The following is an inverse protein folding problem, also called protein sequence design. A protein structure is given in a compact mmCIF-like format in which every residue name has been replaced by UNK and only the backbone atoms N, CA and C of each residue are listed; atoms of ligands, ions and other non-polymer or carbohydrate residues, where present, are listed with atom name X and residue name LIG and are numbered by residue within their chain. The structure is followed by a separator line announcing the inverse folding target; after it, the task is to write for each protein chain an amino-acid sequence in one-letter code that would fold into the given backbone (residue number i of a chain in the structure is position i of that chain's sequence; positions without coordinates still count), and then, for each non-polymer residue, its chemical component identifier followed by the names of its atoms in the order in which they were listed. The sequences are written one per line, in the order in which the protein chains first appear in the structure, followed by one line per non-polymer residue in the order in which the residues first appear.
data_IF_516281794998
#
_entry.id   IF_516281794998
#
_cell.length_a   1.000
_cell.length_b   1.000
_cell.length_c   1.000
_cell.angle_alpha   90.00
_cell.angle_beta   90.00
_cell.angle_gamma   90.00
#
_symmetry.space_group_name_H-M   'P 1'
#
loop_
_entity.id
_entity.type
_entity.pdbx_description
1 polymer ?
#
# COMPACT_ATOMS: atom_id res chain seq x y z
N UNK A 1 2.34 4.51 -0.98
CA UNK A 1 1.66 5.12 -2.62
C UNK A 1 0.24 4.80 -2.66
N UNK A 2 -0.66 5.70 -1.71
CA UNK A 2 -1.98 5.20 -1.80
C UNK A 2 -2.50 6.67 -3.00
N UNK A 3 -2.86 6.16 -4.01
CA UNK A 3 -3.74 7.17 -4.78
C UNK A 3 -4.98 8.22 -4.29
N UNK A 4 -4.83 8.34 -3.20
CA UNK A 4 -6.20 8.69 -2.60
C UNK A 4 -5.86 10.27 -1.96
N UNK A 5 -5.53 11.10 -3.10
CA UNK A 5 -6.08 12.38 -2.52
C UNK A 5 -6.97 13.25 -3.46
N UNK A 6 -8.21 13.19 -3.02
CA UNK A 6 -9.14 14.12 -3.36
C UNK A 6 -9.91 14.26 -4.79
N UNK A 7 -10.67 13.87 -4.93
CA UNK A 7 -11.48 13.46 -6.01
C UNK A 7 -11.70 15.35 -6.68
N UNK A 8 -11.55 16.01 -5.42
CA UNK A 8 -11.86 17.33 -5.54
C UNK A 8 -10.31 18.33 -6.34
N UNK A 9 -10.36 19.03 -6.98
CA UNK A 9 -9.59 20.01 -7.48
C UNK A 9 -9.28 21.20 -6.26
N UNK A 10 -7.85 20.94 -5.90
CA UNK A 10 -7.27 22.27 -4.62
C UNK A 10 -7.91 23.22 -5.51
N UNK A 11 -7.56 24.57 -4.75
CA UNK A 11 -8.15 25.88 -5.02
C UNK A 11 -6.77 26.55 -4.93
N UNK A 12 -5.64 26.22 -5.36
CA UNK A 12 -4.48 26.88 -5.32
C UNK A 12 -4.77 27.70 -6.53
N UNK A 13 -3.67 29.11 -7.27
CA UNK A 13 -3.69 29.59 -8.00
C UNK A 13 -2.96 29.36 -9.32
N UNK A 14 -2.53 28.21 -9.26
CA UNK A 14 -1.84 27.43 -10.42
C UNK A 14 -2.58 25.95 -10.79
N UNK A 15 -3.37 26.27 -12.53
CA UNK A 15 -3.65 24.98 -12.78
C UNK A 15 -3.83 23.79 -12.37
N UNK A 16 -2.08 23.37 -11.85
CA UNK A 16 -1.81 22.03 -11.58
C UNK A 16 -2.69 22.19 -10.09
N UNK A 17 -2.59 22.73 -9.01
CA UNK A 17 -3.39 23.16 -7.97
C UNK A 17 -5.19 22.96 -7.85
N UNK A 18 -4.95 22.74 -9.21
CA UNK A 18 -6.85 22.60 -9.74
C UNK A 18 -7.26 21.61 -10.13
N UNK A 19 -6.49 20.66 -10.45
CA UNK A 19 -6.13 19.36 -10.91
C UNK A 19 -6.59 18.43 -10.21
N UNK A 20 -7.27 17.38 -10.14
CA UNK A 20 -7.48 16.22 -9.29
C UNK A 20 -6.26 15.50 -9.76
N UNK A 21 -5.46 14.62 -8.11
CA UNK A 21 -4.75 13.49 -8.20
C UNK A 21 -4.83 12.45 -7.80
N UNK A 22 -5.80 12.17 -8.32
CA UNK A 22 -6.98 10.72 -7.67
C UNK A 22 -6.49 10.06 -9.31
N UNK A 23 -6.26 8.64 -8.99
CA UNK A 23 -6.06 7.90 -10.19
C UNK A 23 -7.04 7.06 -9.76
N UNK A 24 -7.16 6.52 -11.62
CA UNK A 24 -8.55 5.30 -11.89
C UNK A 24 -8.54 4.32 -11.47
N UNK A 25 -7.14 3.70 -11.26
CA UNK A 25 -6.85 2.19 -10.96
C UNK A 25 -5.35 2.24 -10.28
N UNK A 26 -4.98 1.42 -9.22
CA UNK A 26 -3.50 1.23 -9.37
C UNK A 26 -3.31 -0.69 -9.13
N UNK A 27 -1.87 -0.57 -9.57
CA UNK A 27 -1.38 -2.14 -9.32
C UNK A 27 -0.17 -2.06 -8.59
N UNK A 28 0.14 -2.59 -7.68
CA UNK A 28 1.34 -3.19 -6.92
C UNK A 28 1.99 -4.61 -6.70
N UNK A 29 3.32 -4.26 -6.95
CA UNK A 29 4.06 -5.57 -6.71
C UNK A 29 5.15 -5.12 -5.62
N UNK A 30 5.22 -6.40 -4.79
CA UNK A 30 5.63 -6.50 -3.56
C UNK A 30 5.74 -5.34 -2.79
N UNK A 31 4.18 -5.04 -2.51
CA UNK A 31 4.37 -3.50 -2.06
C UNK A 31 4.09 -3.66 -0.13
N UNK A 32 4.86 -2.83 0.41
CA UNK A 32 4.82 -2.52 1.50
C UNK A 32 3.15 -1.79 2.59
N UNK A 33 2.59 -2.50 2.58
CA UNK A 33 0.93 -1.71 3.36
C UNK A 33 0.81 -1.83 4.71
N UNK A 34 1.41 -2.18 5.47
CA UNK A 34 1.51 -2.49 7.13
C UNK A 34 3.17 -1.78 7.33
N UNK A 35 3.41 -0.50 8.15
CA UNK A 35 4.55 -0.45 8.24
C UNK A 35 5.08 0.20 9.75
N UNK A 36 3.74 -0.78 10.62
CA UNK A 36 3.77 -0.69 11.92
C UNK A 36 4.65 -1.92 12.46
N UNK A 37 4.85 -2.86 12.19
CA UNK A 37 5.53 -4.11 12.13
C UNK A 37 5.28 -5.23 12.87
N UNK A 38 5.56 -6.42 12.85
CA UNK A 38 4.86 -7.16 14.24
C UNK A 38 6.13 -7.44 14.53
N UNK A 39 6.34 -7.00 15.99
CA UNK A 39 7.66 -6.56 16.34
C UNK A 39 8.29 -8.81 16.74
N UNK A 40 7.68 -9.41 17.04
CA UNK A 40 8.00 -11.29 16.91
C UNK A 40 8.88 -11.48 15.32
N UNK A 41 8.07 -11.06 14.46
CA UNK A 41 8.19 -11.76 13.00
C UNK A 41 8.98 -11.00 12.00
N UNK A 42 8.97 -9.31 12.38
CA UNK A 42 9.88 -8.81 11.48
C UNK A 42 11.33 -8.68 11.88
N UNK A 43 11.77 -8.67 10.49
CA UNK A 43 13.46 -9.31 10.31
C UNK A 43 14.07 -8.13 10.69
N UNK A 44 15.65 -8.19 10.74
CA UNK A 44 16.31 -6.57 11.71
C UNK A 44 16.49 -6.46 10.31
N UNK A 45 16.95 -6.81 9.10
CA UNK A 45 16.61 -5.61 7.73
C UNK A 45 15.31 -4.91 7.37
N UNK A 46 14.15 -5.57 7.55
CA UNK A 46 13.07 -4.85 7.34
C UNK A 46 12.78 -4.00 8.91
N UNK A 47 13.07 -4.09 10.23
CA UNK A 47 13.24 -3.15 11.22
C UNK A 47 14.37 -2.02 10.42
N UNK A 48 15.42 -2.34 9.71
CA UNK A 48 15.90 -1.15 9.65
C UNK A 48 15.96 0.09 8.39
N UNK A 49 14.99 -1.03 7.50
CA UNK A 49 14.28 -0.49 6.44
C UNK A 49 13.69 0.42 6.98
N UNK A 50 12.81 -0.09 7.34
CA UNK A 50 11.52 0.70 7.57
C UNK A 50 12.26 2.01 8.72
N UNK A 51 12.47 1.95 9.83
CA UNK A 51 14.08 3.24 9.95
C UNK A 51 14.43 4.22 9.37
N UNK A 52 14.68 3.29 8.51
CA UNK A 52 15.75 4.31 7.36
C UNK A 52 14.32 4.94 6.74
N UNK A 53 13.03 4.96 6.18
CA UNK A 53 12.19 5.12 5.36
C UNK A 53 11.49 5.84 6.21
N UNK A 54 10.87 5.89 7.36
CA UNK A 54 10.21 6.73 8.47
C UNK A 54 11.48 7.63 9.20
N UNK A 55 12.67 7.36 9.48
CA UNK A 55 13.24 8.33 9.79
C UNK A 55 13.35 8.50 11.25
N UNK A 56 12.21 7.63 11.69
CA UNK A 56 12.15 7.44 13.45
C UNK A 56 12.33 6.08 13.75
N UNK A 57 12.82 5.54 14.61
CA UNK A 57 12.83 4.26 15.33
C UNK A 57 11.66 3.88 15.92
N UNK A 58 11.02 2.27 15.57
CA UNK A 58 10.16 2.08 15.95
C UNK A 58 9.78 1.69 17.23
N UNK A 59 9.36 1.82 18.56
CA UNK A 59 8.67 2.02 19.85
C UNK A 59 7.89 1.40 20.24
N UNK A 60 7.16 0.67 19.23
CA UNK A 60 5.93 -0.38 19.47
C UNK A 60 4.75 0.56 19.32
N UNK A 61 3.58 0.24 19.43
CA UNK A 61 2.31 1.35 19.10
C UNK A 61 1.88 1.87 20.13
N UNK A 62 2.42 1.57 21.53
CA UNK A 62 2.10 1.76 22.86
C UNK A 62 3.37 3.15 23.44
N UNK A 63 3.92 4.12 22.19
CA UNK A 63 4.68 5.46 22.26
C UNK A 63 4.02 6.33 23.18
N UNK A 64 3.36 6.19 24.09
CA UNK A 64 2.38 7.20 25.47
C UNK A 64 3.61 8.76 25.44
N UNK A 65 4.65 8.77 25.24
CA UNK A 65 5.30 9.69 25.45
C UNK A 65 4.55 11.23 23.96
N UNK A 66 3.85 9.96 23.22
CA UNK A 66 3.94 11.30 21.83
C UNK A 66 2.16 11.22 21.99
N UNK A 67 1.57 12.81 21.98
CA UNK A 67 0.34 13.02 21.80
C UNK A 67 0.04 12.65 19.97
N UNK A 68 0.48 12.36 19.30
CA UNK A 68 0.51 11.99 17.85
C UNK A 68 0.94 10.68 17.82
N UNK A 69 0.00 10.17 16.81
CA UNK A 69 -0.37 8.96 15.90
C UNK A 69 0.94 8.51 15.74
N UNK A 70 1.64 7.50 15.81
CA UNK A 70 2.58 7.02 15.40
C UNK A 70 3.01 7.16 14.34
N UNK A 71 4.40 7.93 13.43
CA UNK A 71 4.96 8.50 12.28
C UNK A 71 4.60 6.55 11.09
N UNK A 72 5.13 5.65 11.88
CA UNK A 72 4.70 4.43 11.18
C UNK A 72 3.06 4.18 10.97
N UNK A 73 2.63 4.21 11.66
CA UNK A 73 0.69 4.41 11.48
C UNK A 73 0.52 5.09 10.40
N UNK A 74 0.82 6.51 10.51
CA UNK A 74 0.72 7.61 9.32
C UNK A 74 0.96 7.24 7.87
N UNK A 75 2.16 6.46 8.00
CA UNK A 75 2.77 6.30 6.74
C UNK A 75 2.31 4.99 6.26
N UNK A 76 1.37 4.27 7.02
CA UNK A 76 1.02 2.46 6.76
C UNK A 76 -0.47 2.87 5.20
N UNK A 77 0.00 2.53 3.92
CA UNK A 77 -1.20 2.76 3.16
C UNK A 77 -2.52 1.70 4.10
N UNK A 78 -2.35 0.81 4.44
CA UNK A 78 -3.35 0.18 4.88
C UNK A 78 -4.49 1.15 6.10
N UNK A 79 -4.12 1.87 6.44
CA UNK A 79 -4.79 3.31 7.94
C UNK A 79 -5.77 4.09 6.89
N UNK A 80 -5.53 4.31 5.42
CA UNK A 80 -6.05 4.92 4.63
C UNK A 80 -7.04 4.33 3.92
N UNK A 81 -7.39 3.49 3.88
CA UNK A 81 -8.22 2.37 2.81
C UNK A 81 -9.87 2.59 3.27
N UNK A 82 -10.10 3.14 2.43
CA UNK A 82 -11.78 2.96 2.07
C UNK A 82 -12.89 2.71 0.87
N UNK A 83 -13.86 2.69 0.96
CA UNK A 83 -14.74 2.08 0.02
C UNK A 83 -15.04 2.65 -1.37
N UNK A 84 -13.94 4.15 -1.41
CA UNK A 84 -14.60 5.03 -2.23
C UNK A 84 -12.87 4.64 -3.49
N UNK A 85 -11.80 4.56 -2.23
CA UNK A 85 -10.82 3.63 -3.35
C UNK A 85 -10.91 2.89 -4.75
N UNK A 86 -9.84 3.71 -5.55
CA UNK A 86 -10.09 3.26 -7.06
C UNK A 86 -9.80 1.58 -6.86
N UNK A 87 -9.87 0.72 -7.86
CA UNK A 87 -9.95 -0.70 -7.94
C UNK A 87 -7.98 -0.47 -7.77
N UNK A 88 -8.21 -2.27 -7.00
CA UNK A 88 -6.33 -2.34 -6.58
C UNK A 88 -6.16 -3.62 -7.45
N UNK A 89 -4.90 -3.68 -7.71
CA UNK A 89 -4.22 -5.07 -8.51
C UNK A 89 -3.13 -5.88 -7.46
N UNK A 90 -2.86 -6.56 -6.33
CA UNK A 90 -2.09 -6.43 -5.65
C UNK A 90 -1.49 -8.21 -5.83
N UNK A 91 0.05 -7.73 -6.27
CA UNK A 91 0.81 -8.92 -6.56
C UNK A 91 1.84 -9.09 -6.35
N UNK A 92 2.47 -10.39 -5.63
CA UNK A 92 2.96 -11.05 -4.60
C UNK A 92 3.34 -11.92 -4.66
N UNK A 93 4.42 -12.32 -4.50
CA UNK A 93 5.39 -13.56 -4.37
C UNK A 93 5.06 -14.85 -2.78
N UNK A 94 5.42 -15.77 -3.40
CA UNK A 94 5.00 -16.92 -1.80
C UNK A 94 5.98 -16.87 -0.61
N UNK A 95 7.29 -16.62 -1.76
CA UNK A 95 8.56 -16.83 -0.95
C UNK A 95 9.56 -15.15 -0.93
N UNK A 96 8.70 -14.47 -1.07
CA UNK A 96 9.27 -13.15 -0.90
C UNK A 96 9.55 -12.41 1.12
N UNK A 97 11.05 -12.53 1.07
CA UNK A 97 11.84 -12.55 2.63
C UNK A 97 11.71 -11.27 2.96
N UNK A 98 11.39 -10.53 1.93
CA UNK A 98 11.97 -8.46 2.08
C UNK A 98 10.69 -8.19 2.73
N UNK A 99 9.19 -8.10 1.51
CA UNK A 99 8.06 -7.76 1.90
C UNK A 99 7.55 -9.11 1.76
N UNK A 100 7.16 -9.66 3.14
CA UNK A 100 6.45 -11.03 3.25
C UNK A 100 4.84 -10.83 2.96
N UNK A 101 4.75 -12.17 2.66
CA UNK A 101 2.97 -12.53 2.04
C UNK A 101 1.79 -12.03 2.96
N UNK A 102 2.17 -11.65 4.21
CA UNK A 102 1.44 -10.87 5.50
C UNK A 102 0.97 -9.69 4.84
N UNK A 103 1.71 -8.75 4.38
CA UNK A 103 1.36 -7.74 3.71
C UNK A 103 0.52 -7.35 3.22
N UNK A 104 0.23 -8.08 1.68
CA UNK A 104 -0.55 -8.59 0.97
C UNK A 104 -2.17 -9.28 1.60
N UNK A 105 -1.76 -10.03 2.61
CA UNK A 105 -2.72 -10.66 3.47
C UNK A 105 -3.73 -9.44 3.91
N UNK A 106 -2.72 -8.77 4.88
CA UNK A 106 -3.19 -7.52 5.23
C UNK A 106 -4.00 -6.56 4.27
N UNK A 107 -3.34 -5.90 4.09
CA UNK A 107 -4.62 -5.10 2.76
C UNK A 107 -5.09 -5.77 2.35
N UNK A 108 -5.74 -7.05 1.77
CA UNK A 108 -6.61 -7.94 1.16
C UNK A 108 -7.92 -8.29 2.41
N UNK A 109 -7.52 -8.04 3.80
CA UNK A 109 -8.10 -8.16 4.75
C UNK A 109 -8.78 -6.59 5.12
N UNK A 110 -8.10 -6.10 5.10
CA UNK A 110 -8.24 -4.48 5.35
C UNK A 110 -9.60 -3.42 3.86
N UNK A 111 -9.20 -4.29 3.09
CA UNK A 111 -9.96 -3.59 1.58
C UNK A 111 -11.18 -4.38 1.47
N UNK A 112 -11.07 -5.81 1.93
CA UNK A 112 -12.55 -6.21 1.94
C UNK A 112 -13.15 -5.56 2.98
N UNK A 113 -13.15 -5.65 4.35
CA UNK A 113 -13.52 -4.70 5.81
C UNK A 113 -14.26 -3.75 5.01
N UNK A 114 -13.29 -2.79 4.47
CA UNK A 114 -13.43 -1.33 4.24
C UNK A 114 -14.58 -1.74 2.60
N UNK A 115 -14.58 -2.57 1.95
CA UNK A 115 -15.82 -2.59 0.91
C UNK A 115 -15.02 -1.99 -0.70
N UNK A 116 -13.70 -2.07 -0.69
CA UNK A 116 -12.90 -1.21 -1.40
C UNK A 116 -13.18 -2.60 -2.96
N UNK A 117 -12.75 -2.24 -4.07
CA UNK A 117 -12.56 -3.08 -4.77
C UNK A 117 -11.04 -3.57 -5.02
N UNK A 118 -10.70 -5.17 -5.44
CA UNK A 118 -9.63 -5.05 -5.33
C UNK A 118 -9.45 -6.68 -6.07
N UNK A 119 -8.05 -6.90 -6.75
CA UNK A 119 -7.92 -8.08 -7.10
C UNK A 119 -6.29 -8.69 -6.37
N UNK A 120 -6.20 -10.42 -6.11
CA UNK A 120 -5.37 -10.42 -5.85
C UNK A 120 -4.41 -11.17 -6.94
N UNK A 121 -3.05 -11.63 -7.20
CA UNK A 121 -2.14 -12.42 -8.04
C UNK A 121 -1.48 -12.63 -7.16
N UNK A 122 -1.10 -13.76 -6.52
CA UNK A 122 0.24 -14.72 -5.84
C UNK A 122 0.92 -15.15 -7.14
N UNK A 123 2.37 -14.76 -7.85
CA UNK A 123 2.53 -15.48 -8.78
C UNK A 123 3.80 -16.72 -8.37
N UNK A 124 4.87 -16.95 -9.16
CA UNK A 124 5.29 -18.66 -8.79
C UNK A 124 6.81 -17.46 -8.03
N UNK A 125 7.03 -18.58 -7.00
CA UNK A 125 8.04 -18.08 -6.24
C UNK A 125 9.56 -17.45 -6.83
N UNK A 126 9.67 -16.49 -6.68
CA UNK A 126 10.32 -15.54 -7.34
C UNK A 126 11.40 -14.70 -6.03
N UNK A 127 11.04 -14.83 -4.68
CA UNK A 127 11.54 -13.60 -3.91
C UNK A 127 10.91 -12.39 -3.60
N UNK A 128 11.69 -11.34 -3.70
CA UNK A 128 11.33 -9.78 -3.62
C UNK A 128 10.96 -9.43 -4.97
N UNK A 129 10.90 -10.37 -6.07
CA UNK A 129 10.99 -9.53 -7.55
C UNK A 129 9.31 -10.39 -8.21
N UNK A 130 8.53 -10.04 -7.48
CA UNK A 130 7.23 -10.88 -8.13
C UNK A 130 7.26 -11.26 -9.32
N UNK A 131 6.68 -12.02 -10.21
CA UNK A 131 6.77 -12.24 -11.45
C UNK A 131 6.06 -11.45 -12.60
N UNK A 132 6.33 -10.59 -12.86
CA UNK A 132 5.15 -9.36 -13.77
C UNK A 132 4.10 -9.40 -14.80
N UNK A 133 2.98 -9.59 -13.92
CA UNK A 133 1.47 -10.46 -14.71
C UNK A 133 1.55 -9.86 -16.02
N UNK A 134 2.12 -9.63 -17.17
CA UNK A 134 1.85 -8.49 -18.30
C UNK A 134 0.51 -8.50 -18.60
N UNK A 135 0.22 -9.78 -19.47
CA UNK A 135 -1.17 -9.55 -19.97
C UNK A 135 -2.26 -9.53 -18.77
N UNK A 136 -2.29 -9.87 -17.40
CA UNK A 136 -3.35 -9.37 -16.52
C UNK A 136 -3.33 -8.07 -15.77
N UNK A 137 -2.19 -7.24 -16.02
CA UNK A 137 -2.09 -5.85 -15.58
C UNK A 137 -2.58 -4.96 -17.00
N UNK A 138 -2.35 -5.37 -18.04
CA UNK A 138 -2.85 -4.50 -19.40
C UNK A 138 -4.78 -4.90 -19.33
N UNK A 139 -4.96 -6.22 -18.90
CA UNK A 139 -6.54 -6.27 -18.84
C UNK A 139 -7.24 -5.87 -17.90
N UNK A 140 -6.07 -5.41 -16.60
CA UNK A 140 -6.90 -4.65 -15.34
C UNK A 140 -7.01 -3.12 -15.65
N UNK A 141 -6.01 -3.05 -16.43
CA UNK A 141 -6.43 -1.58 -17.13
C UNK A 141 -7.14 -0.65 -17.88
N UNK A 142 -7.28 -1.93 -18.68
CA UNK A 142 -8.23 -1.71 -20.09
C UNK A 142 -9.74 -1.87 -19.49
N UNK A 143 -9.89 -2.50 -18.59
CA UNK A 143 -11.08 -2.37 -17.93
C UNK A 143 -11.72 -1.25 -16.93
N UNK A 144 -10.62 -0.60 -16.42
CA UNK A 144 -10.84 0.05 -15.19
C UNK A 144 -10.41 1.73 -15.89
N UNK A 145 -10.04 1.71 -16.89
CA UNK A 145 -9.67 2.95 -17.31
C UNK A 145 -10.62 3.20 -18.70
N UNK A 146 -11.28 2.63 -19.16
CA UNK A 146 -11.86 2.25 -20.38
C UNK A 146 -13.32 2.62 -19.35
N UNK A 147 -14.23 3.80 -19.96
CA UNK A 147 -15.18 4.07 -18.85
C UNK A 147 -16.21 4.01 -20.47
#
# INVERSE_FOLDING_TARGET
MTGVMDDTPGNGLDPIDQTSAAVQAVVTLAAPFDLVLDPENVSAYGAQTITSYIGEPWYGQDNWYEQRTPPHIAASPVTYVDADDPPFLIVWSPDDTIVPPNQAARMDAVMNEAGARHEMIETAPSGHEPVFPTDRVIAFFARELEG
#
